data_IF_131164133101
#
_entry.id   IF_131164133101
#
_cell.length_a   1.000
_cell.length_b   1.000
_cell.length_c   1.000
_cell.angle_alpha   90.00
_cell.angle_beta   90.00
_cell.angle_gamma   90.00
#
_symmetry.space_group_name_H-M   'P 1'
#
loop_
_entity.id
_entity.type
_entity.pdbx_description
1 polymer ?
#
# COMPACT_ATOMS: atom_id res chain seq x y z
N UNK A 1 -18.00 -15.81 20.12
CA UNK A 1 -17.09 -15.02 18.94
C UNK A 1 -15.94 -16.12 18.26
N UNK A 2 -15.87 -15.95 17.27
CA UNK A 2 -15.21 -17.43 16.74
C UNK A 2 -13.65 -16.66 16.49
N UNK A 3 -12.77 -17.54 16.40
CA UNK A 3 -11.48 -16.40 16.01
C UNK A 3 -11.34 -16.02 14.35
N UNK A 4 -11.55 -16.88 13.60
CA UNK A 4 -11.84 -17.14 11.93
C UNK A 4 -13.30 -15.53 12.31
N UNK A 5 -14.09 -15.59 12.59
CA UNK A 5 -15.04 -14.42 12.43
C UNK A 5 -14.21 -12.51 13.36
N UNK A 6 -13.36 -12.84 14.02
CA UNK A 6 -12.61 -11.77 14.06
C UNK A 6 -11.60 -11.47 13.08
N UNK A 7 -10.38 -12.14 12.77
CA UNK A 7 -10.15 -12.39 11.18
C UNK A 7 -10.47 -11.49 10.29
N UNK A 8 -11.86 -12.10 9.86
CA UNK A 8 -12.39 -11.30 8.56
C UNK A 8 -13.28 -10.34 9.14
N UNK A 9 -13.27 -9.45 10.50
CA UNK A 9 -13.58 -8.50 10.88
C UNK A 9 -12.57 -7.35 10.90
N UNK A 10 -11.61 -7.93 10.84
CA UNK A 10 -10.23 -7.09 11.31
C UNK A 10 -9.59 -6.64 9.97
N UNK A 11 -10.01 -7.67 8.79
CA UNK A 11 -9.61 -7.81 7.27
C UNK A 11 -10.91 -6.56 6.51
N UNK A 12 -11.98 -6.81 7.42
CA UNK A 12 -12.68 -5.98 6.49
C UNK A 12 -12.37 -4.13 7.46
N UNK A 13 -12.08 -4.29 8.21
CA UNK A 13 -12.11 -2.68 8.98
C UNK A 13 -10.46 -2.26 8.16
N UNK A 14 -9.79 -3.18 7.93
CA UNK A 14 -8.51 -2.59 7.33
C UNK A 14 -8.68 -2.04 6.37
N UNK A 15 -9.56 -3.76 5.39
CA UNK A 15 -9.74 -2.18 4.09
C UNK A 15 -10.27 -1.17 3.71
N UNK A 16 -11.28 -1.15 4.69
CA UNK A 16 -12.44 0.14 4.49
C UNK A 16 -11.12 1.47 4.71
N UNK A 17 -10.14 1.28 6.25
CA UNK A 17 -9.38 2.05 6.12
C UNK A 17 -7.97 2.40 5.19
N UNK A 18 -8.32 1.67 4.50
CA UNK A 18 -7.25 1.77 3.25
C UNK A 18 -7.84 2.21 2.07
N UNK A 19 -8.96 2.20 2.14
CA UNK A 19 -9.75 2.80 1.12
C UNK A 19 -9.95 3.94 1.55
N UNK A 20 -9.67 4.84 2.41
CA UNK A 20 -10.44 5.96 3.24
C UNK A 20 -9.02 6.65 2.88
N UNK A 21 -7.77 5.93 3.15
CA UNK A 21 -6.54 6.65 3.26
C UNK A 21 -5.98 6.81 1.41
N UNK A 22 -6.50 5.88 0.42
CA UNK A 22 -6.62 5.61 -0.73
C UNK A 22 -7.36 7.10 -1.19
N UNK A 23 -8.02 7.31 -0.86
CA UNK A 23 -8.88 8.99 -1.06
C UNK A 23 -8.42 10.06 -0.76
N UNK A 24 -7.74 9.87 0.58
CA UNK A 24 -7.18 11.10 0.80
C UNK A 24 -5.57 11.25 0.15
N UNK A 25 -5.34 10.57 -0.21
CA UNK A 25 -4.04 10.64 -1.98
C UNK A 25 -4.14 11.27 -2.83
N UNK A 26 -5.48 10.68 -3.04
CA UNK A 26 -6.01 11.13 -4.68
C UNK A 26 -6.45 12.71 -4.38
N UNK A 27 -6.66 13.17 -3.22
CA UNK A 27 -7.87 14.54 -2.87
C UNK A 27 -6.66 15.25 -2.83
N UNK A 28 -5.46 14.62 -2.09
CA UNK A 28 -4.01 15.57 -1.84
C UNK A 28 -3.61 16.50 -2.62
N UNK A 29 -3.33 17.61 -2.14
CA UNK A 29 -2.27 18.45 -3.47
C UNK A 29 -0.96 17.92 -3.58
N UNK A 30 -0.27 17.88 -4.95
CA UNK A 30 0.86 17.64 -5.55
C UNK A 30 2.05 18.08 -4.86
N UNK A 31 3.02 17.05 -4.20
CA UNK A 31 4.16 17.48 -3.64
C UNK A 31 4.12 16.94 -2.20
N UNK A 32 4.51 17.86 -1.49
CA UNK A 32 4.40 17.61 0.17
C UNK A 32 3.17 17.07 0.77
N UNK A 33 2.22 17.52 0.34
CA UNK A 33 0.59 16.86 1.02
C UNK A 33 0.73 15.15 -0.04
N UNK A 34 0.84 14.93 -0.72
CA UNK A 34 0.82 13.81 -1.58
C UNK A 34 1.80 12.85 -0.56
N UNK A 35 3.08 13.16 -0.32
CA UNK A 35 3.93 12.68 0.21
C UNK A 35 3.46 12.13 1.82
N UNK A 36 2.94 12.68 2.19
CA UNK A 36 2.14 13.22 4.03
C UNK A 36 1.27 11.71 3.77
N UNK A 37 0.73 12.11 2.66
CA UNK A 37 -0.84 11.39 2.66
C UNK A 37 0.05 9.60 2.43
N UNK A 38 0.75 9.40 1.77
CA UNK A 38 1.62 8.32 1.53
C UNK A 38 2.27 7.68 3.11
N UNK A 39 3.24 8.47 3.24
CA UNK A 39 3.79 8.10 4.54
C UNK A 39 2.77 7.63 5.64
N UNK A 40 1.36 8.59 5.45
CA UNK A 40 0.39 7.86 6.57
C UNK A 40 -0.11 6.50 6.19
N UNK A 41 -0.34 6.38 4.84
CA UNK A 41 -0.71 5.19 4.31
C UNK A 41 -0.02 3.58 4.55
N UNK A 42 1.51 3.90 4.37
CA UNK A 42 2.85 3.06 4.75
C UNK A 42 2.15 2.98 6.65
N UNK A 43 2.07 4.28 6.99
CA UNK A 43 2.09 3.31 8.74
C UNK A 43 0.61 2.83 8.86
N UNK A 44 -0.23 3.46 8.49
CA UNK A 44 -1.35 2.59 8.75
C UNK A 44 -1.13 0.94 8.04
N UNK A 45 -0.60 0.51 6.78
CA UNK A 45 -0.40 -0.25 6.83
C UNK A 45 1.00 -1.65 7.75
N UNK A 46 1.85 -0.68 8.50
CA UNK A 46 2.67 -1.28 9.51
C UNK A 46 1.77 -1.55 10.69
N UNK A 47 0.98 -0.41 11.39
CA UNK A 47 0.28 -0.93 12.46
C UNK A 47 -1.00 -1.78 12.50
N UNK A 48 -1.62 -2.36 10.99
CA UNK A 48 -2.03 -3.59 10.69
C UNK A 48 -1.10 -4.87 10.98
N UNK A 49 -0.16 -4.55 10.34
CA UNK A 49 0.79 -5.41 9.88
C UNK A 49 1.28 -6.28 11.17
N UNK A 50 1.60 -5.41 11.93
CA UNK A 50 2.12 -6.09 14.13
C UNK A 50 1.40 -6.78 14.56
N UNK A 51 -0.56 -6.40 14.06
CA UNK A 51 -1.47 -7.16 14.48
C UNK A 51 -1.82 -8.21 13.90
N UNK A 52 -1.40 -8.40 12.74
CA UNK A 52 -2.07 -9.58 11.80
C UNK A 52 -1.28 -10.73 12.47
N UNK A 53 -2.09 -12.12 12.11
CA UNK A 53 -1.22 -13.36 12.13
C UNK A 53 -0.16 -13.66 10.76
N UNK A 54 0.88 -13.76 10.70
CA UNK A 54 1.98 -14.39 10.43
C UNK A 54 1.48 -14.77 8.78
N UNK A 55 0.50 -15.24 8.63
CA UNK A 55 -0.25 -15.72 6.93
C UNK A 55 -1.77 -15.55 6.90
N UNK A 56 -1.74 -15.81 5.61
CA UNK A 56 -3.24 -15.58 5.21
C UNK A 56 -4.00 -13.70 4.76
N UNK A 57 -5.10 -13.82 4.28
CA UNK A 57 -5.46 -12.81 3.61
C UNK A 57 -4.94 -11.39 4.26
N UNK A 58 -5.39 -11.37 5.76
CA UNK A 58 -4.78 -10.04 6.45
C UNK A 58 -3.17 -9.67 6.82
N UNK A 59 -2.23 -10.62 6.56
CA UNK A 59 -1.23 -10.39 6.36
C UNK A 59 -0.67 -10.22 5.17
N UNK A 60 -0.88 -10.91 4.10
CA UNK A 60 -0.60 -10.92 2.85
C UNK A 60 -0.66 -9.10 2.32
N UNK A 61 -2.21 -8.48 2.46
CA UNK A 61 -2.64 -6.94 2.26
C UNK A 61 -2.16 -6.09 3.31
N UNK A 62 -1.72 -6.54 4.05
CA UNK A 62 -0.54 -5.76 4.93
C UNK A 62 0.45 -5.06 4.64
N UNK A 63 1.42 -6.52 4.56
CA UNK A 63 2.52 -6.40 3.75
C UNK A 63 2.66 -5.97 2.66
N UNK A 64 1.94 -5.98 1.70
CA UNK A 64 1.95 -6.04 0.20
C UNK A 64 1.51 -4.26 0.45
N UNK A 65 0.22 -3.89 0.67
CA UNK A 65 0.22 -2.53 1.09
C UNK A 65 1.28 -1.25 1.87
N UNK A 66 2.05 -2.01 2.81
CA UNK A 66 3.53 -1.68 3.25
C UNK A 66 4.45 -1.58 2.23
N UNK A 67 5.07 -2.34 1.48
CA UNK A 67 5.42 -2.39 0.69
C UNK A 67 5.28 -1.83 -0.34
N UNK A 68 4.75 -1.45 -1.37
CA UNK A 68 3.76 -0.42 -2.31
C UNK A 68 4.19 0.93 -1.56
N UNK A 69 3.38 1.40 -0.27
CA UNK A 69 3.89 2.86 -0.27
C UNK A 69 4.99 2.79 0.30
N UNK A 70 5.99 2.26 0.72
CA UNK A 70 7.26 2.52 1.35
C UNK A 70 7.99 2.56 0.11
N UNK A 71 7.79 1.84 -0.93
CA UNK A 71 8.35 2.21 -2.51
C UNK A 71 8.10 3.61 -2.79
N UNK A 72 7.13 3.66 -2.68
CA UNK A 72 6.36 5.25 -3.28
C UNK A 72 6.72 6.55 -2.81
N UNK A 73 7.13 6.03 -1.22
CA UNK A 73 7.24 7.57 -0.59
C UNK A 73 9.16 7.53 -0.83
N UNK A 74 9.48 6.25 -1.17
CA UNK A 74 11.44 6.35 -1.11
C UNK A 74 11.71 7.23 -2.55
N UNK A 75 10.79 6.95 -3.81
CA UNK A 75 10.49 7.60 -4.84
C UNK A 75 10.68 9.48 -4.60
N UNK A 76 9.80 9.57 -3.74
CA UNK A 76 9.93 10.96 -3.62
C UNK A 76 11.16 11.16 -2.46
N UNK A 77 11.83 10.55 -1.90
CA UNK A 77 12.73 11.11 -1.02
C UNK A 77 14.02 10.69 -1.55
N UNK A 78 14.40 9.78 -2.98
CA UNK A 78 15.58 9.79 -3.33
C UNK A 78 16.66 10.99 -3.71
N UNK A 79 17.53 11.30 -3.85
CA UNK A 79 18.37 12.33 -4.54
C UNK A 79 18.01 12.42 -5.70
N UNK A 80 17.59 14.02 -5.45
CA UNK A 80 16.97 14.82 -6.49
C UNK A 80 15.69 15.31 -5.96
N UNK A 81 15.43 15.08 -5.06
CA UNK A 81 14.21 16.13 -3.87
C UNK A 81 13.87 17.22 -4.55
N UNK A 82 12.57 17.87 -4.97
CA UNK A 82 12.41 19.28 -4.92
C UNK A 82 12.56 19.38 -6.08
N UNK A 83 13.32 19.13 -7.42
CA UNK A 83 13.02 18.98 -8.80
C UNK A 83 11.65 18.64 -9.08
N UNK A 84 10.86 19.50 -9.90
CA UNK A 84 9.46 19.56 -9.80
C UNK A 84 8.64 18.34 -11.13
N UNK A 85 10.12 18.10 -12.15
CA UNK A 85 9.61 17.05 -12.60
C UNK A 85 9.37 15.75 -12.07
N UNK A 86 10.54 15.53 -10.68
CA UNK A 86 10.78 14.05 -10.01
C UNK A 86 9.31 14.40 -9.47
N UNK A 87 8.96 15.28 -8.69
CA UNK A 87 7.97 15.53 -7.57
C UNK A 87 6.79 15.08 -8.69
N UNK A 88 6.31 15.47 -9.98
CA UNK A 88 5.26 15.40 -10.91
C UNK A 88 5.27 13.27 -10.90
N UNK A 89 6.60 12.99 -11.48
CA UNK A 89 6.29 11.53 -11.42
C UNK A 89 5.76 10.67 -10.48
N UNK A 90 6.22 11.11 -9.23
CA UNK A 90 6.52 10.50 -7.74
C UNK A 90 4.90 10.35 -7.58
N UNK A 91 4.54 11.82 -7.21
CA UNK A 91 2.87 12.17 -6.83
C UNK A 91 1.81 11.56 -8.26
N UNK A 92 2.70 11.25 -9.40
CA UNK A 92 1.62 11.00 -10.14
C UNK A 92 1.52 9.01 -10.17
N UNK A 93 3.23 8.64 -9.59
CA UNK A 93 2.69 6.84 -9.22
C UNK A 93 1.64 6.79 -7.95
N UNK A 94 1.56 7.57 -6.78
CA UNK A 94 0.96 7.72 -5.98
C UNK A 94 -0.59 7.68 -5.87
N UNK A 95 -1.01 8.51 -7.08
CA UNK A 95 -2.18 8.69 -7.26
C UNK A 95 -2.91 7.80 -8.69
N UNK A 96 -2.05 6.83 -8.91
CA UNK A 96 -2.34 5.82 -9.44
C UNK A 96 -2.34 4.77 -9.07
N UNK A 97 -1.84 4.04 -7.91
CA UNK A 97 -1.92 3.29 -7.33
C UNK A 97 -2.99 3.59 -6.26
N UNK A 98 -3.14 4.58 -6.17
CA UNK A 98 -4.55 5.15 -4.91
C UNK A 98 -5.47 4.71 -6.02
N UNK A 99 -5.34 4.96 -6.79
CA UNK A 99 -7.07 5.00 -7.76
C UNK A 99 -7.20 3.69 -7.99
N UNK A 100 -6.35 2.58 -8.60
CA UNK A 100 -5.66 1.53 -8.74
C UNK A 100 -6.59 0.25 -7.87
N UNK A 101 -6.00 0.81 -6.38
CA UNK A 101 -6.36 0.14 -5.26
C UNK A 101 -8.06 0.10 -5.06
N UNK A 102 -8.65 1.81 -5.20
CA UNK A 102 -10.12 1.66 -5.10
C UNK A 102 -10.87 0.87 -5.76
N UNK A 103 -10.58 0.53 -7.32
CA UNK A 103 -10.87 -0.58 -8.24
C UNK A 103 -11.13 -1.61 -7.78
N UNK A 104 -9.88 -2.47 -7.05
CA UNK A 104 -9.58 -3.92 -6.81
C UNK A 104 -10.25 -4.29 -5.79
N UNK A 105 -10.17 -3.20 -4.33
CA UNK A 105 -10.01 -3.67 -2.79
C UNK A 105 -11.44 -4.30 -2.56
N UNK A 106 -12.33 -3.87 -3.06
CA UNK A 106 -13.52 -5.06 -2.71
C UNK A 106 -13.43 -6.31 -3.35
N UNK A 107 -12.51 -6.52 -4.56
CA UNK A 107 -12.59 -8.26 -4.91
C UNK A 107 -11.41 -9.04 -4.47
N UNK A 108 -11.27 -10.41 -3.69
CA UNK A 108 -10.52 -10.87 -2.89
C UNK A 108 -9.05 -10.97 -3.98
N UNK A 109 -9.77 -11.59 -5.46
CA UNK A 109 -9.09 -11.93 -6.80
C UNK A 109 -8.19 -10.87 -7.11
N UNK A 110 -8.99 -9.83 -7.53
CA UNK A 110 -8.44 -8.28 -8.10
C UNK A 110 -7.61 -7.71 -7.47
N UNK A 111 -7.42 -7.79 -6.21
CA UNK A 111 -6.33 -7.20 -4.70
C UNK A 111 -5.62 -8.03 -4.77
N UNK A 112 -5.69 -9.57 -5.17
CA UNK A 112 -4.36 -10.33 -5.00
C UNK A 112 -3.54 -9.84 -6.39
N UNK A 113 -4.08 -9.72 -7.03
CA UNK A 113 -2.91 -9.77 -8.61
C UNK A 113 -3.17 -7.82 -8.82
N UNK A 114 -3.53 -7.04 -8.17
CA UNK A 114 -3.03 -6.01 -7.85
C UNK A 114 -1.63 -6.19 -7.12
N UNK A 115 -1.77 -7.03 -5.91
CA UNK A 115 -0.18 -6.54 -4.83
C UNK A 115 0.54 -7.23 -5.84
N UNK A 116 0.29 -8.08 -6.31
CA UNK A 116 1.70 -9.24 -7.34
C UNK A 116 2.00 -7.79 -8.43
N UNK A 117 1.48 -7.44 -8.78
CA UNK A 117 1.89 -6.39 -9.78
C UNK A 117 2.52 -5.63 -9.54
N UNK A 118 1.87 -4.43 -8.02
CA UNK A 118 2.74 -3.61 -7.66
C UNK A 118 3.59 -3.90 -7.19
N UNK A 119 3.96 -5.06 -6.01
CA UNK A 119 4.71 -5.41 -5.40
C UNK A 119 6.38 -5.70 -6.39
N UNK A 120 6.03 -6.33 -7.10
CA UNK A 120 6.93 -7.39 -8.15
C UNK A 120 7.15 -6.54 -9.37
N UNK A 121 6.53 -5.50 -10.02
CA UNK A 121 6.33 -5.41 -11.50
C UNK A 121 6.92 -3.43 -11.10
N UNK A 122 5.98 -2.91 -10.31
CA UNK A 122 6.04 -1.80 -10.40
C UNK A 122 7.47 -1.66 -9.16
N UNK A 123 6.76 -1.98 -8.56
CA UNK A 123 8.08 -1.69 -7.15
C UNK A 123 9.45 -2.55 -7.12
N UNK A 124 9.65 -3.71 -8.07
CA UNK A 124 10.88 -4.17 -8.18
C UNK A 124 11.16 -5.42 -7.35
N UNK A 125 10.19 -5.27 -6.50
CA UNK A 125 10.86 -6.67 -4.60
C UNK A 125 10.64 -7.59 -5.36
N UNK A 126 11.72 -8.74 -5.04
CA UNK A 126 11.59 -10.03 -5.43
C UNK A 126 10.43 -11.13 -5.10
N UNK A 127 10.04 -11.98 -6.24
CA UNK A 127 9.63 -13.08 -5.77
C UNK A 127 9.80 -14.15 -4.79
N UNK A 128 11.10 -14.02 -4.92
CA UNK A 128 11.53 -15.07 -3.88
C UNK A 128 11.23 -15.03 -3.16
N UNK A 129 10.76 -15.84 -1.64
CA UNK A 129 11.08 -16.08 -0.51
C UNK A 129 12.46 -15.81 0.02
N UNK A 130 12.62 -15.67 0.80
CA UNK A 130 14.22 -15.34 1.28
C UNK A 130 14.59 -16.47 1.74
N UNK A 131 15.68 -17.44 0.68
CA UNK A 131 16.18 -18.42 0.97
C UNK A 131 16.65 -18.86 2.80
N UNK A 132 15.73 -19.60 3.36
CA UNK A 132 16.03 -19.73 4.60
C UNK A 132 17.29 -20.88 4.40
N UNK A 133 18.37 -19.96 4.55
CA UNK A 133 19.60 -20.48 5.25
C UNK A 133 19.70 -21.15 6.47
#
# INVERSE_FOLDING_TARGET
MTAQRRLQESLEEFLAAAADQARLVLDAGAGLPTYDAGVEFQALAVRAMVKAPKSGPLSEVTVGLNLIWGALTDEMDAPGRGSSEQDIEAVRHMKQAAFEWLSVQDAPGDRAAYLDFWVHDECGYSRDLPELG
#
